data_IF_202101479893
#
_entry.id   IF_202101479893
#
_cell.length_a   1.000
_cell.length_b   1.000
_cell.length_c   1.000
_cell.angle_alpha   90.00
_cell.angle_beta   90.00
_cell.angle_gamma   90.00
#
_symmetry.space_group_name_H-M   'P 1'
#
loop_
_entity.id
_entity.type
_entity.pdbx_description
1 polymer ?
#
# COMPACT_ATOMS: atom_id res chain seq x y z
N UNK A 1 8.73 44.75 -11.43
CA UNK A 1 9.49 43.36 -10.49
C UNK A 1 8.99 42.27 -10.50
N UNK A 2 10.06 41.24 -11.66
CA UNK A 2 9.41 40.35 -11.70
C UNK A 2 9.77 39.12 -10.50
N UNK A 3 9.77 37.64 -10.39
CA UNK A 3 9.93 36.96 -9.62
C UNK A 3 9.50 36.42 -8.52
N UNK A 4 8.70 35.41 -8.25
CA UNK A 4 8.66 34.11 -8.55
C UNK A 4 7.81 33.30 -8.36
N UNK A 5 6.79 32.14 -9.18
CA UNK A 5 6.99 30.87 -9.33
C UNK A 5 6.04 30.12 -8.80
N UNK A 6 5.23 30.20 -9.45
CA UNK A 6 4.02 28.84 -9.84
C UNK A 6 5.00 27.41 -9.54
N UNK A 7 4.66 27.23 -8.62
CA UNK A 7 5.37 25.94 -7.96
C UNK A 7 4.78 24.68 -8.73
N UNK A 8 4.93 24.53 -10.13
CA UNK A 8 4.65 22.73 -10.44
C UNK A 8 5.16 21.76 -9.73
N UNK A 9 4.00 21.67 -8.79
CA UNK A 9 4.32 20.16 -7.99
C UNK A 9 4.28 19.14 -9.19
N UNK A 10 5.08 19.27 -10.10
CA UNK A 10 4.99 18.46 -10.97
C UNK A 10 6.31 17.17 -10.91
N UNK A 11 6.30 16.39 -10.07
CA UNK A 11 6.85 14.74 -10.17
C UNK A 11 7.60 14.96 -8.42
N UNK A 12 7.90 13.71 -8.07
CA UNK A 12 8.91 12.61 -7.33
C UNK A 12 8.85 13.65 -6.06
N UNK A 13 8.37 14.27 -5.24
CA UNK A 13 8.34 13.82 -3.70
C UNK A 13 7.73 12.34 -3.20
N UNK A 14 8.83 11.59 -2.17
CA UNK A 14 8.86 10.87 -1.88
C UNK A 14 7.23 10.78 -0.73
N UNK A 15 6.57 10.34 -0.02
CA UNK A 15 5.67 10.32 0.98
C UNK A 15 6.57 10.76 2.41
N UNK A 16 6.15 10.99 3.83
CA UNK A 16 6.62 10.92 4.83
C UNK A 16 6.82 9.25 5.23
N UNK A 17 6.29 8.35 4.50
CA UNK A 17 6.17 6.62 4.93
C UNK A 17 7.38 6.47 3.85
N UNK A 18 7.85 6.98 3.28
CA UNK A 18 9.17 6.61 2.24
C UNK A 18 10.18 6.89 2.64
N UNK A 19 10.36 7.87 2.96
CA UNK A 19 11.56 8.86 3.82
C UNK A 19 11.66 8.01 5.59
N UNK A 20 10.78 7.85 6.09
CA UNK A 20 11.09 7.41 7.27
C UNK A 20 11.38 5.69 6.85
N UNK A 21 10.74 5.06 5.98
CA UNK A 21 11.47 3.72 5.68
C UNK A 21 12.93 3.52 5.05
N UNK A 22 12.98 4.94 4.49
CA UNK A 22 14.45 4.86 4.42
C UNK A 22 15.80 5.27 5.42
N UNK A 23 15.37 5.88 6.28
CA UNK A 23 15.83 6.48 7.45
C UNK A 23 15.79 5.12 8.30
N UNK A 24 14.77 4.31 9.04
CA UNK A 24 14.84 3.56 9.78
C UNK A 24 15.54 2.18 9.29
N UNK A 25 14.92 1.61 8.27
CA UNK A 25 15.28 0.35 7.15
C UNK A 25 16.18 -0.03 6.22
N UNK A 26 16.40 1.14 5.74
CA UNK A 26 17.33 1.67 4.36
C UNK A 26 16.69 0.91 3.22
N UNK A 27 15.51 1.46 3.56
CA UNK A 27 14.16 1.20 2.12
C UNK A 27 14.83 2.28 1.41
N UNK A 28 15.16 2.10 0.24
CA UNK A 28 15.35 2.99 -0.93
C UNK A 28 14.01 2.67 -1.85
N UNK A 29 12.85 3.04 -1.12
CA UNK A 29 12.05 3.57 -2.21
C UNK A 29 11.91 4.39 -3.33
N UNK A 30 11.78 4.15 -4.26
CA UNK A 30 11.59 5.18 -5.39
C UNK A 30 9.75 5.71 -5.18
N UNK A 31 9.27 7.65 -6.19
CA UNK A 31 7.79 7.29 -5.74
C UNK A 31 7.04 6.42 -6.41
N UNK A 32 7.79 5.58 -7.96
CA UNK A 32 7.00 4.89 -8.81
C UNK A 32 7.01 3.13 -7.76
N UNK A 33 7.69 3.33 -6.91
CA UNK A 33 7.62 1.63 -6.00
C UNK A 33 6.09 2.16 -4.71
N UNK A 34 6.00 3.43 -4.47
CA UNK A 34 5.01 3.71 -3.19
C UNK A 34 3.31 3.86 -4.62
N UNK A 35 3.71 4.01 -5.80
CA UNK A 35 2.44 4.03 -6.58
C UNK A 35 2.14 2.45 -6.81
N UNK A 36 3.00 1.81 -7.31
CA UNK A 36 3.09 0.63 -7.18
C UNK A 36 2.76 -0.47 -6.21
N UNK A 37 2.64 0.00 -4.82
CA UNK A 37 2.14 -0.32 -3.35
C UNK A 37 0.49 -0.13 -3.75
N UNK A 38 0.16 1.16 -3.72
CA UNK A 38 -0.79 1.82 -3.56
C UNK A 38 -2.11 0.73 -4.91
N UNK A 39 -1.42 0.72 -5.65
CA UNK A 39 -2.13 -0.18 -7.16
C UNK A 39 -2.34 -1.31 -6.63
N UNK A 40 -1.51 -2.34 -6.24
CA UNK A 40 -1.62 -3.93 -5.75
C UNK A 40 -2.48 -3.91 -4.52
N UNK A 41 -2.75 -2.74 -4.01
CA UNK A 41 -3.44 -3.21 -2.27
C UNK A 41 -5.13 -3.06 -2.97
N UNK A 42 -5.53 -2.08 -4.25
CA UNK A 42 -6.24 -1.71 -4.94
C UNK A 42 -7.11 -3.17 -5.77
N UNK A 43 -5.63 -3.43 -6.35
CA UNK A 43 -6.23 -4.63 -7.69
C UNK A 43 -6.37 -5.62 -7.00
N UNK A 44 -5.79 -5.76 -5.80
CA UNK A 44 -5.91 -7.02 -4.50
C UNK A 44 -4.69 -8.29 -5.55
N UNK A 45 -3.53 -7.62 -5.54
CA UNK A 45 -2.07 -7.99 -5.85
C UNK A 45 -1.43 -8.17 -4.33
N UNK A 46 -1.93 -7.58 -3.05
CA UNK A 46 -1.60 -7.36 -1.79
C UNK A 46 -2.49 -8.05 -0.76
N UNK A 47 -1.79 -8.59 0.52
CA UNK A 47 -2.64 -9.73 1.31
C UNK A 47 -2.79 -8.86 2.04
N UNK A 48 -4.53 -8.40 2.90
CA UNK A 48 -4.78 -8.25 3.74
C UNK A 48 -4.13 -9.10 5.00
N UNK A 49 -3.45 -8.21 5.90
CA UNK A 49 -3.17 -8.47 7.19
C UNK A 49 -3.89 -8.69 8.43
N UNK A 50 -4.26 -7.38 8.42
CA UNK A 50 -5.46 -7.05 9.77
C UNK A 50 -5.77 -5.79 9.39
N UNK A 51 -6.53 -5.59 10.20
CA UNK A 51 -7.57 -4.11 10.20
C UNK A 51 -7.54 -3.62 11.55
N UNK A 52 -6.89 -2.25 11.66
CA UNK A 52 -6.98 -1.44 13.46
C UNK A 52 -8.33 -0.83 13.40
N UNK A 53 -9.32 -1.19 14.44
CA UNK A 53 -10.54 -0.73 14.55
C UNK A 53 -10.25 0.91 14.95
N UNK A 54 -9.16 0.94 15.84
CA UNK A 54 -9.42 2.74 16.41
C UNK A 54 -8.56 3.41 15.26
N UNK A 55 -8.05 3.69 14.19
CA UNK A 55 -7.60 4.15 13.72
C UNK A 55 -7.77 4.54 11.64
N UNK A 56 -8.63 3.28 11.71
CA UNK A 56 -9.29 3.15 10.18
C UNK A 56 -7.87 2.78 9.62
N UNK A 57 -7.44 2.16 9.54
CA UNK A 57 -5.94 1.78 8.94
C UNK A 57 -6.17 0.22 8.31
N UNK A 58 -5.61 -0.21 7.84
CA UNK A 58 -5.50 -1.27 7.41
C UNK A 58 -3.85 -2.23 7.54
N UNK A 59 -3.22 -2.93 7.99
CA UNK A 59 -2.25 -3.81 7.28
C UNK A 59 -2.07 -4.25 6.22
N UNK A 60 -1.33 -4.11 5.37
CA UNK A 60 -1.10 -5.27 4.12
C UNK A 60 0.48 -5.31 4.27
N UNK A 61 0.61 -6.39 3.84
CA UNK A 61 1.58 -7.66 2.52
C UNK A 61 2.09 -7.06 1.64
N UNK A 62 2.70 -6.54 0.77
CA UNK A 62 2.53 -6.07 -0.60
C UNK A 62 4.24 -6.38 -1.16
N UNK A 63 4.32 -7.30 -2.23
CA UNK A 63 5.73 -7.51 -2.86
C UNK A 63 5.97 -6.73 -3.91
N UNK A 64 7.30 -5.73 -3.40
CA UNK A 64 7.92 -4.67 -4.48
C UNK A 64 9.09 -5.41 -4.81
N UNK A 65 9.72 -5.81 -6.26
CA UNK A 65 11.05 -5.54 -6.81
C UNK A 65 11.97 -7.10 -5.74
N UNK A 66 10.66 -7.88 -5.63
CA UNK A 66 10.90 -9.35 -5.26
C UNK A 66 11.44 -9.13 -3.81
N UNK A 67 10.59 -8.08 -2.89
CA UNK A 67 10.84 -7.46 -1.44
C UNK A 67 9.19 -7.88 -1.17
N UNK A 68 9.20 -8.22 0.40
CA UNK A 68 8.25 -8.46 0.92
C UNK A 68 7.83 -6.73 1.37
N UNK A 69 7.23 -6.02 1.62
CA UNK A 69 6.74 -4.98 2.66
C UNK A 69 5.48 -5.20 3.50
N UNK A 70 5.35 -4.84 4.64
CA UNK A 70 4.36 -4.66 5.43
C UNK A 70 3.93 -2.92 5.38
N UNK A 71 2.88 -2.83 4.67
CA UNK A 71 2.13 -1.67 4.61
C UNK A 71 1.22 -1.29 5.50
N UNK A 72 1.15 0.10 5.77
CA UNK A 72 0.14 0.26 6.89
C UNK A 72 -0.62 1.38 5.58
N UNK A 73 -2.03 1.23 5.28
CA UNK A 73 -2.30 2.19 4.36
C UNK A 73 -4.07 2.59 5.36
N UNK A 74 -4.27 3.47 5.03
CA UNK A 74 -5.27 4.24 5.39
C UNK A 74 -6.32 4.22 4.23
N UNK A 75 -7.12 3.19 4.12
CA UNK A 75 -8.54 2.89 3.43
C UNK A 75 -9.61 4.64 3.12
N UNK A 76 -9.46 5.44 4.67
CA UNK A 76 -10.53 6.57 4.18
C UNK A 76 -9.68 7.76 3.31
N UNK A 77 -8.79 7.54 3.36
CA UNK A 77 -7.86 9.07 2.37
C UNK A 77 -6.95 8.40 1.73
N UNK A 78 -6.79 7.27 1.71
CA UNK A 78 -6.30 6.84 0.29
C UNK A 78 -4.37 6.62 0.03
N UNK A 79 -4.29 6.87 1.76
CA UNK A 79 -2.52 7.41 1.46
C UNK A 79 -1.76 6.35 2.41
N UNK A 80 -0.48 5.90 2.21
CA UNK A 80 0.58 4.91 2.61
C UNK A 80 0.77 5.74 4.17
N UNK A 81 0.28 5.23 5.52
CA UNK A 81 1.39 5.69 6.60
C UNK A 81 2.25 5.44 7.14
N UNK A 82 2.72 3.97 6.67
CA UNK A 82 4.27 3.51 6.98
C UNK A 82 4.43 2.50 5.86
N UNK A 83 6.06 1.60 5.79
CA UNK A 83 6.51 1.08 4.99
C UNK A 83 7.60 0.12 5.73
N UNK A 84 7.66 -1.07 6.09
CA UNK A 84 8.47 -1.46 6.84
C UNK A 84 8.83 -2.76 5.94
N UNK A 85 10.26 -3.34 6.00
CA UNK A 85 10.90 -4.60 5.54
C UNK A 85 9.78 -5.45 6.41
N UNK A 86 9.13 -6.62 5.77
CA UNK A 86 8.63 -8.00 5.81
C UNK A 86 9.58 -8.78 5.97
N UNK A 87 11.17 -9.46 7.52
CA UNK A 87 12.04 -10.25 7.23
C UNK A 87 11.36 -11.58 7.28
N UNK A 88 10.10 -11.69 7.55
CA UNK A 88 8.99 -12.88 7.28
C UNK A 88 8.88 -13.34 6.24
N UNK A 89 9.31 -14.49 4.97
CA UNK A 89 8.91 -15.05 3.99
C UNK A 89 7.72 -15.41 4.20
N UNK A 90 6.66 -14.37 3.19
CA UNK A 90 5.06 -14.55 3.85
C UNK A 90 4.68 -15.67 2.50
N UNK A 91 4.18 -16.74 2.66
CA UNK A 91 3.52 -17.52 1.61
C UNK A 91 2.55 -16.73 1.04
N UNK A 92 2.72 -16.22 0.04
CA UNK A 92 1.82 -15.21 -0.65
C UNK A 92 0.78 -16.31 -1.49
N UNK A 93 -0.01 -16.81 -0.76
CA UNK A 93 -0.73 -17.67 -1.34
C UNK A 93 -2.14 -17.32 -1.77
N UNK A 94 -1.57 -16.74 -3.65
CA UNK A 94 -2.31 -15.92 -4.20
C UNK A 94 -4.04 -16.77 -4.01
N UNK A 95 -4.41 -15.94 -3.37
CA UNK A 95 -6.11 -16.79 -3.12
C UNK A 95 -7.14 -16.39 -4.57
N UNK A 96 -7.24 -17.04 -5.22
CA UNK A 96 -7.95 -17.26 -6.42
C UNK A 96 -9.23 -16.44 -6.30
N UNK A 97 -9.45 -15.48 -6.70
CA UNK A 97 -10.91 -14.47 -6.26
C UNK A 97 -12.23 -15.28 -5.48
N UNK A 98 -12.62 -14.80 -4.71
CA UNK A 98 -13.22 -14.88 -3.56
C UNK A 98 -14.26 -14.81 -4.54
N UNK A 99 -15.13 -16.20 -5.46
CA UNK A 99 -16.04 -15.82 -6.25
C UNK A 99 -17.65 -15.52 -5.03
N UNK A 100 -17.73 -14.34 -5.23
CA UNK A 100 -18.97 -13.86 -4.81
C UNK A 100 -20.20 -15.15 -4.94
N UNK A 101 -20.21 -16.02 -3.69
CA UNK A 101 -21.46 -16.82 -3.73
C UNK A 101 -22.54 -15.72 -3.17
N UNK A 102 -23.34 -15.92 -4.92
CA UNK A 102 -24.80 -15.15 -4.56
C UNK A 102 -25.64 -16.48 -4.07
N UNK A 103 -25.83 -16.19 -2.82
CA UNK A 103 -27.09 -16.84 -2.34
C UNK A 103 -28.46 -16.66 -3.05
N UNK A 104 -28.44 -17.24 -4.40
CA UNK A 104 -29.96 -17.45 -4.32
C UNK A 104 -30.82 -18.56 -3.80
N UNK A 105 -31.47 -17.98 -2.78
CA UNK A 105 -32.55 -18.72 -1.68
C UNK A 105 -33.58 -18.72 -2.96
N UNK A 106 -33.37 -20.24 -3.00
CA UNK A 106 -34.72 -19.87 -3.59
C UNK A 106 -36.10 -19.95 -3.07
N UNK A 107 -37.10 -19.48 -3.98
CA UNK A 107 -38.75 -19.46 -3.03
C UNK A 107 -39.45 -20.41 -4.17
N UNK A 108 -40.00 -20.83 -3.49
CA UNK A 108 -40.81 -22.31 -3.73
C UNK A 108 -42.14 -21.13 -4.52
#
# INVERSE_FOLDING_TARGET
>A
MAEGGAGSNDGTALTHAADRALEHHGLHLRPEDERAIAWRIKSGHAVLMGKFPHGGVERWLVEIRGKTLKVIFNPVCGKIVTIEPNSAKPRFHYVRKIKHARRRKGRR
#
